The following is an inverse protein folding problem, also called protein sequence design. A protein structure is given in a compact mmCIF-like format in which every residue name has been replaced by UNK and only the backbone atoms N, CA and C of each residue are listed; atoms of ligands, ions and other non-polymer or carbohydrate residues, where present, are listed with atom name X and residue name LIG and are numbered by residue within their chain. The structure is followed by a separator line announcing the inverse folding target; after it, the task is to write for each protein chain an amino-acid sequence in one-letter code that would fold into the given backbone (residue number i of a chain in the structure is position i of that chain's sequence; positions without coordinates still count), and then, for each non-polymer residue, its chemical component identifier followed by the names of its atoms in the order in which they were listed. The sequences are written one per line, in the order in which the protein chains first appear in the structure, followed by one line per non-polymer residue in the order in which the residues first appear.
data_IF_439459988940
#
_entry.id   IF_439459988940
#
_cell.length_a   1.000
_cell.length_b   1.000
_cell.length_c   1.000
_cell.angle_alpha   90.00
_cell.angle_beta   90.00
_cell.angle_gamma   90.00
#
_symmetry.space_group_name_H-M   'P 1'
#
loop_
_entity.id
_entity.type
_entity.pdbx_description
1 polymer ?
#
# COMPACT_ATOMS: atom_id res chain seq x y z
N UNK A 1 -9.76 -5.52 6.06
CA UNK A 1 -10.13 -4.44 4.61
C UNK A 1 -10.58 -4.20 4.31
N UNK A 2 -10.62 -2.52 4.43
CA UNK A 2 -12.16 -1.73 4.53
C UNK A 2 -12.15 -0.79 3.06
N UNK A 3 -12.32 -1.45 2.11
CA UNK A 3 -12.45 -0.80 1.22
C UNK A 3 -14.26 -0.19 0.94
N UNK A 4 -14.20 1.13 0.07
CA UNK A 4 -15.26 1.05 0.44
C UNK A 4 -17.08 0.46 0.05
N UNK A 5 -16.83 -0.15 -1.01
CA UNK A 5 -17.65 -0.72 -2.24
C UNK A 5 -17.71 -1.64 -2.48
N UNK A 6 -17.13 -2.58 -1.04
CA UNK A 6 -16.97 -4.54 -1.60
C UNK A 6 -18.35 -5.04 -1.47
N UNK A 7 -18.28 -6.12 -2.43
CA UNK A 7 -19.54 -6.49 -2.27
C UNK A 7 -19.31 -7.86 -1.12
N UNK A 8 -20.28 -8.32 -0.71
CA UNK A 8 -20.58 -9.65 0.04
C UNK A 8 -20.11 -10.60 -0.98
N UNK A 9 -19.04 -11.37 -0.02
CA UNK A 9 -18.52 -12.47 -0.65
C UNK A 9 -19.26 -13.59 -0.79
N UNK A 10 -20.28 -14.30 -0.14
CA UNK A 10 -21.11 -15.24 -0.06
C UNK A 10 -22.14 -15.16 -1.68
N UNK A 11 -22.14 -13.65 -1.91
CA UNK A 11 -22.93 -13.12 -2.99
C UNK A 11 -22.37 -13.46 -4.38
N UNK A 12 -20.95 -13.39 -4.35
CA UNK A 12 -20.29 -13.73 -5.50
C UNK A 12 -19.85 -15.34 -5.91
N UNK A 13 -19.54 -16.25 -4.90
CA UNK A 13 -19.65 -16.90 -4.60
C UNK A 13 -20.81 -17.95 -5.10
N UNK A 14 -22.45 -17.62 -4.36
CA UNK A 14 -23.33 -18.04 -5.09
C UNK A 14 -23.76 -17.87 -6.61
N UNK A 15 -23.21 -16.49 -7.12
CA UNK A 15 -23.33 -16.21 -8.73
C UNK A 15 -22.50 -17.14 -9.50
N UNK A 16 -21.27 -16.76 -8.86
CA UNK A 16 -20.09 -17.94 -9.77
C UNK A 16 -20.28 -19.40 -9.71
N UNK A 17 -20.80 -19.97 -8.47
CA UNK A 17 -21.48 -21.59 -8.71
C UNK A 17 -22.99 -21.84 -9.48
N UNK A 18 -23.52 -21.10 -9.83
CA UNK A 18 -24.78 -21.19 -11.00
C UNK A 18 -24.43 -20.99 -11.65
N UNK A 19 -23.22 -20.16 -12.64
CA UNK A 19 -23.15 -19.66 -13.97
C UNK A 19 -21.59 -20.11 -14.63
N UNK A 20 -21.07 -21.13 -13.82
CA UNK A 20 -19.33 -21.54 -14.20
C UNK A 20 -19.12 -22.84 -13.52
N UNK A 21 -18.36 -23.80 -13.86
CA UNK A 21 -17.91 -24.50 -13.18
C UNK A 21 -16.63 -24.72 -12.95
N UNK A 22 -15.82 -25.80 -12.46
CA UNK A 22 -14.50 -25.62 -11.93
C UNK A 22 -13.53 -25.67 -12.98
N UNK A 23 -12.61 -25.08 -12.68
CA UNK A 23 -11.39 -25.01 -14.19
C UNK A 23 -11.94 -23.97 -14.98
N UNK A 24 -13.18 -23.20 -15.08
CA UNK A 24 -14.08 -22.19 -16.07
C UNK A 24 -12.92 -20.93 -15.39
N UNK A 25 -13.23 -19.96 -16.84
CA UNK A 25 -12.52 -18.75 -16.01
C UNK A 25 -13.74 -17.69 -15.72
N UNK A 26 -13.40 -16.70 -15.01
CA UNK A 26 -14.06 -15.54 -14.73
C UNK A 26 -13.92 -14.26 -15.37
N UNK A 27 -14.06 -13.17 -15.69
CA UNK A 27 -13.65 -12.33 -16.05
C UNK A 27 -14.36 -10.90 -15.22
N UNK A 28 -14.19 -10.00 -14.31
CA UNK A 28 -14.49 -9.04 -14.23
C UNK A 28 -13.59 -7.68 -14.50
N UNK A 29 -14.10 -7.48 -15.42
CA UNK A 29 -13.68 -5.94 -16.26
C UNK A 29 -13.73 -4.76 -14.79
N UNK A 30 -14.30 -4.61 -13.67
CA UNK A 30 -14.36 -3.85 -12.94
C UNK A 30 -14.06 -4.52 -11.65
N UNK A 31 -13.08 -4.70 -11.41
CA UNK A 31 -12.32 -5.98 -10.02
C UNK A 31 -12.44 -5.42 -8.90
N UNK A 32 -12.17 -3.74 -8.92
CA UNK A 32 -11.83 -3.03 -7.47
C UNK A 32 -10.52 -4.18 -6.91
N UNK A 33 -10.96 -3.73 -5.32
CA UNK A 33 -10.23 -4.97 -4.19
C UNK A 33 -10.16 -6.25 -4.50
N UNK A 34 -10.59 -6.78 -5.89
CA UNK A 34 -10.28 -8.33 -5.86
C UNK A 34 -11.40 -9.55 -5.51
N UNK A 35 -12.59 -8.95 -5.32
CA UNK A 35 -13.49 -9.91 -4.30
C UNK A 35 -14.22 -11.06 -4.99
N UNK A 36 -13.98 -10.41 -6.69
CA UNK A 36 -14.67 -11.58 -7.95
C UNK A 36 -13.54 -12.72 -7.74
N UNK A 37 -12.12 -12.24 -7.99
CA UNK A 37 -11.11 -13.09 -8.33
C UNK A 37 -10.83 -14.01 -7.13
N UNK A 38 -11.23 -13.28 -5.62
CA UNK A 38 -10.95 -14.09 -4.38
C UNK A 38 -12.12 -15.54 -4.35
N UNK A 39 -13.26 -14.89 -4.87
CA UNK A 39 -14.05 -15.95 -4.61
C UNK A 39 -13.99 -16.83 -6.02
N UNK A 40 -13.93 -16.43 -6.97
CA UNK A 40 -13.13 -17.76 -8.18
C UNK A 40 -12.38 -18.19 -7.64
N UNK A 41 -11.10 -18.01 -6.93
CA UNK A 41 -10.13 -18.62 -6.90
C UNK A 41 -10.51 -19.46 -5.57
N UNK A 42 -11.46 -19.38 -4.60
CA UNK A 42 -11.75 -20.30 -3.79
C UNK A 42 -12.57 -21.64 -4.51
N UNK A 43 -12.89 -21.02 -5.32
CA UNK A 43 -14.14 -22.37 -6.18
C UNK A 43 -13.11 -22.89 -7.17
N UNK A 44 -12.08 -22.47 -7.23
CA UNK A 44 -11.01 -23.65 -7.80
C UNK A 44 -11.47 -22.86 -9.60
N UNK A 45 -11.83 -21.66 -9.91
CA UNK A 45 -11.27 -21.14 -11.41
C UNK A 45 -10.99 -20.18 -11.73
N UNK A 46 -10.23 -20.26 -12.54
CA UNK A 46 -9.26 -19.26 -13.49
C UNK A 46 -10.12 -18.13 -13.66
N UNK A 47 -9.43 -16.96 -13.21
CA UNK A 47 -9.97 -15.83 -13.53
C UNK A 47 -8.88 -14.34 -13.74
N UNK A 48 -9.79 -13.44 -14.70
CA UNK A 48 -9.23 -11.90 -15.07
C UNK A 48 -9.67 -10.90 -14.14
N UNK A 49 -9.17 -10.18 -13.70
CA UNK A 49 -9.29 -8.82 -13.27
C UNK A 49 -8.78 -7.59 -13.70
N UNK A 50 -9.70 -6.77 -14.40
CA UNK A 50 -9.50 -5.04 -15.21
C UNK A 50 -10.30 -4.52 -14.14
N UNK A 51 -9.19 -3.03 -14.03
CA UNK A 51 -9.24 -2.23 -13.30
C UNK A 51 -8.72 -0.89 -13.73
N UNK A 52 -9.31 0.35 -13.78
CA UNK A 52 -8.60 1.79 -14.50
C UNK A 52 -7.74 1.98 -13.57
N UNK A 53 -7.81 1.83 -12.06
CA UNK A 53 -7.52 2.43 -10.91
C UNK A 53 -5.99 1.21 -10.25
N UNK A 54 -5.00 1.96 -10.41
CA UNK A 54 -3.53 0.84 -10.04
C UNK A 54 -4.06 0.66 -8.70
N UNK A 55 -4.04 1.41 -7.91
CA UNK A 55 -4.57 1.16 -6.81
C UNK A 55 -5.50 -0.34 -6.05
N UNK A 56 -6.78 -0.15 -7.15
CA UNK A 56 -7.69 -1.52 -6.67
C UNK A 56 -6.67 -2.74 -7.25
N UNK A 57 -5.64 -2.39 -8.11
CA UNK A 57 -5.20 -3.76 -8.96
C UNK A 57 -4.03 -3.98 -8.06
N UNK A 58 -3.44 -3.45 -7.59
CA UNK A 58 -2.63 -3.78 -6.18
C UNK A 58 -3.14 -4.32 -4.97
N UNK A 59 -4.07 -3.53 -4.56
CA UNK A 59 -5.22 -4.06 -3.30
C UNK A 59 -5.39 -5.53 -3.68
N UNK A 60 -5.92 -6.05 -5.13
CA UNK A 60 -6.22 -7.22 -5.21
C UNK A 60 -4.82 -8.30 -5.50
N UNK A 61 -3.49 -7.59 -6.04
CA UNK A 61 -2.73 -8.49 -5.75
C UNK A 61 -2.38 -9.01 -4.79
N UNK A 62 -1.94 -7.42 -3.70
CA UNK A 62 -1.94 -8.26 -2.65
C UNK A 62 -3.03 -9.11 -1.63
N UNK A 63 -4.60 -9.05 -1.57
CA UNK A 63 -5.20 -9.96 -1.16
C UNK A 63 -5.08 -11.25 -1.93
N UNK A 64 -4.69 -11.28 -3.24
CA UNK A 64 -4.50 -12.75 -3.54
C UNK A 64 -3.11 -13.86 -3.02
N UNK A 65 -2.04 -12.91 -3.14
CA UNK A 65 -1.03 -13.53 -2.23
C UNK A 65 -1.14 -13.86 -1.26
N UNK A 66 -2.00 -13.10 -0.15
CA UNK A 66 -1.74 -13.28 0.89
C UNK A 66 -2.42 -14.22 1.64
N UNK A 67 -3.78 -14.31 0.97
CA UNK A 67 -4.40 -15.58 1.16
C UNK A 67 -4.48 -16.99 0.38
N UNK A 68 -3.18 -16.90 -0.66
CA UNK A 68 -2.93 -17.96 -1.37
C UNK A 68 -1.49 -17.96 -1.63
N UNK A 69 -0.86 -18.42 -0.60
CA UNK A 69 0.89 -18.10 -0.95
C UNK A 69 1.25 -19.30 -1.93
N UNK A 70 0.86 -20.08 -1.87
CA UNK A 70 1.14 -21.08 -3.03
C UNK A 70 1.33 -20.53 -4.67
N UNK A 71 0.54 -19.36 -4.80
CA UNK A 71 0.33 -18.55 -5.67
C UNK A 71 1.42 -17.82 -5.96
N UNK A 72 2.38 -17.61 -5.27
CA UNK A 72 3.75 -16.74 -5.53
C UNK A 72 4.68 -18.28 -6.27
N UNK A 73 4.66 -19.31 -6.57
CA UNK A 73 6.05 -20.05 -6.56
C UNK A 73 5.43 -20.93 -7.96
N UNK A 74 4.31 -21.08 -8.30
CA UNK A 74 3.43 -21.88 -9.59
C UNK A 74 3.37 -20.78 -10.75
N UNK A 75 3.76 -20.51 -11.35
CA UNK A 75 4.17 -19.50 -12.56
C UNK A 75 2.73 -18.62 -12.55
N UNK A 76 2.98 -17.81 -11.39
CA UNK A 76 2.09 -16.56 -10.55
C UNK A 76 1.02 -16.07 -11.04
N UNK A 77 0.60 -15.32 -10.75
CA UNK A 77 -0.63 -14.18 -10.96
C UNK A 77 0.29 -13.24 -11.95
N UNK A 78 -0.15 -12.99 -12.99
CA UNK A 78 0.59 -12.11 -14.23
C UNK A 78 -0.38 -10.75 -14.53
N UNK A 79 0.09 -9.77 -13.99
CA UNK A 79 0.03 -8.51 -13.44
C UNK A 79 0.50 -7.58 -14.93
N UNK A 80 -0.45 -7.28 -15.53
CA UNK A 80 -0.02 -6.47 -16.66
C UNK A 80 -0.37 -4.58 -16.39
N UNK A 81 0.42 -4.06 -16.91
CA UNK A 81 0.30 -2.55 -16.87
C UNK A 81 0.41 -1.57 -15.72
N UNK A 82 1.44 -2.49 -14.91
CA UNK A 82 2.11 -2.03 -13.64
C UNK A 82 3.01 -2.15 -13.75
N UNK A 83 4.09 -1.01 -13.46
CA UNK A 83 5.55 -1.40 -13.45
C UNK A 83 6.44 -2.25 -12.76
N UNK A 84 7.15 -2.50 -14.14
CA UNK A 84 8.03 -3.85 -13.57
C UNK A 84 9.46 -3.51 -13.19
N UNK A 85 9.85 -2.51 -13.70
CA UNK A 85 10.77 -2.08 -13.32
C UNK A 85 10.98 -0.55 -12.77
N UNK A 86 12.58 0.14 -12.70
CA UNK A 86 12.36 1.40 -12.01
C UNK A 86 12.17 2.34 -13.11
N UNK A 87 12.58 2.04 -14.43
CA UNK A 87 12.24 2.69 -15.78
C UNK A 87 11.07 2.99 -16.55
N UNK A 88 10.25 1.96 -16.31
CA UNK A 88 9.02 1.89 -16.48
C UNK A 88 8.27 2.93 -15.43
N UNK A 89 8.42 2.86 -14.29
CA UNK A 89 8.22 3.38 -13.09
C UNK A 89 8.49 5.03 -13.28
N UNK A 90 9.42 5.60 -13.61
CA UNK A 90 9.66 6.58 -14.14
C UNK A 90 8.94 7.07 -15.06
N UNK A 91 8.84 5.98 -16.15
CA UNK A 91 7.73 6.30 -17.47
C UNK A 91 6.45 6.79 -16.81
N UNK A 92 5.95 6.01 -15.72
CA UNK A 92 4.42 6.22 -15.10
C UNK A 92 4.97 7.82 -14.52
N UNK A 93 5.65 7.98 -13.97
CA UNK A 93 5.91 9.07 -12.86
C UNK A 93 6.01 10.18 -14.15
N UNK A 94 6.27 10.38 -14.88
CA UNK A 94 6.64 11.66 -16.01
C UNK A 94 4.81 11.88 -17.19
N UNK A 95 4.52 10.51 -17.09
CA UNK A 95 3.19 10.43 -17.87
C UNK A 95 2.24 11.46 -17.22
N UNK A 96 1.86 10.56 -15.98
CA UNK A 96 0.66 10.60 -15.06
C UNK A 96 1.38 10.21 -13.31
N UNK A 97 1.93 11.54 -12.82
CA UNK A 97 2.52 11.89 -11.69
C UNK A 97 1.34 11.21 -10.56
N UNK A 98 -0.02 11.12 -10.78
CA UNK A 98 -1.23 10.96 -10.36
C UNK A 98 -1.24 9.80 -10.19
N UNK A 99 -1.53 8.70 -11.57
CA UNK A 99 -1.27 7.22 -11.33
C UNK A 99 -0.16 6.61 -10.72
N UNK A 100 0.95 6.91 -10.90
CA UNK A 100 2.37 7.10 -9.94
C UNK A 100 2.21 7.09 -8.52
N UNK A 101 1.58 8.35 -8.40
CA UNK A 101 1.44 8.36 -6.74
C UNK A 101 0.41 7.17 -6.18
N UNK A 102 -0.86 6.42 -6.96
CA UNK A 102 -1.22 5.79 -6.37
C UNK A 102 -1.23 4.27 -6.41
N UNK A 103 0.05 3.89 -7.74
CA UNK A 103 0.15 2.68 -7.93
C UNK A 103 1.27 2.42 -6.74
N UNK A 104 2.39 3.47 -6.31
CA UNK A 104 3.12 3.74 -4.85
C UNK A 104 2.36 3.24 -3.05
N UNK A 105 1.16 3.88 -3.40
CA UNK A 105 0.34 3.88 -2.34
C UNK A 105 -0.12 2.36 -2.62
N UNK A 106 -0.60 1.75 -3.47
CA UNK A 106 -1.39 0.37 -3.23
C UNK A 106 -0.15 -0.76 -2.89
N UNK A 107 1.17 0.18 -3.93
CA UNK A 107 1.80 -1.03 -3.30
C UNK A 107 2.39 -1.13 -1.78
N UNK A 108 2.49 -0.40 -1.20
CA UNK A 108 3.07 -0.15 0.05
C UNK A 108 2.10 -0.50 1.19
N UNK A 109 0.65 -0.35 0.57
CA UNK A 109 -0.47 -0.94 1.22
C UNK A 109 -1.08 0.12 2.21
N UNK A 110 -1.47 1.06 1.75
CA UNK A 110 -1.85 2.46 2.68
C UNK A 110 -3.38 2.15 2.66
N UNK A 111 -3.76 2.55 4.24
CA UNK A 111 -5.02 2.24 4.46
C UNK A 111 -6.00 3.27 3.49
N UNK A 112 -5.41 4.63 3.30
CA UNK A 112 -6.57 5.50 2.84
C UNK A 112 -5.66 6.55 2.14
N UNK A 113 -6.05 6.59 0.86
CA UNK A 113 -5.57 8.07 -0.40
C UNK A 113 -5.66 9.06 0.24
N UNK A 114 -4.70 9.23 1.10
CA UNK A 114 -4.84 11.08 1.05
C UNK A 114 -5.90 12.19 0.98
N UNK A 115 -7.05 11.88 0.93
CA UNK A 115 -8.42 12.91 0.28
C UNK A 115 -9.02 13.19 1.04
N UNK A 116 -8.76 12.98 2.69
CA UNK A 116 -9.31 13.80 3.49
C UNK A 116 -8.79 15.33 3.86
N UNK A 117 -10.00 16.38 2.83
CA UNK A 117 -9.67 17.34 3.64
C UNK A 117 -9.26 17.55 5.34
N UNK A 118 -8.13 17.94 6.04
CA UNK A 118 -7.68 17.75 6.53
C UNK A 118 -8.23 19.17 7.30
N UNK A 119 -9.03 19.49 8.53
CA UNK A 119 -9.48 20.63 8.88
C UNK A 119 -9.00 21.45 9.08
N UNK A 120 -8.44 22.69 8.42
CA UNK A 120 -7.90 23.85 8.36
C UNK A 120 -6.37 23.90 7.66
N UNK A 121 -6.64 22.90 6.49
CA UNK A 121 -5.59 23.01 5.37
C UNK A 121 -6.00 24.06 4.25
N UNK A 122 -5.12 24.92 4.23
CA UNK A 122 -5.13 25.77 2.69
C UNK A 122 -4.40 24.90 1.67
N UNK A 123 -5.66 24.30 0.63
CA UNK A 123 -5.39 24.11 -0.89
C UNK A 123 -5.83 22.61 -0.60
N UNK A 124 -5.98 21.66 -1.77
CA UNK A 124 -6.67 21.00 -2.08
C UNK A 124 -5.25 19.80 -1.50
N UNK A 125 -5.10 19.14 -0.33
CA UNK A 125 -4.63 17.74 0.24
C UNK A 125 -2.75 18.44 0.75
N UNK A 126 -2.92 18.51 2.03
CA UNK A 126 -1.89 19.06 2.62
C UNK A 126 -0.19 18.55 2.26
N UNK A 127 -0.02 17.85 1.14
CA UNK A 127 1.01 16.54 0.48
C UNK A 127 1.13 15.64 0.84
N UNK A 128 0.05 14.92 1.19
CA UNK A 128 -0.30 13.53 1.77
C UNK A 128 -0.65 12.82 0.88
N UNK A 129 0.21 12.09 0.17
CA UNK A 129 -0.50 10.95 -0.96
C UNK A 129 -1.41 9.86 -0.08
N UNK A 130 -0.95 9.28 1.29
CA UNK A 130 -1.55 8.21 1.88
C UNK A 130 -1.27 8.25 3.07
N UNK A 131 -2.16 7.16 4.28
CA UNK A 131 -1.90 7.16 5.39
C UNK A 131 -2.07 5.53 5.59
N UNK A 132 -1.03 4.83 6.27
CA UNK A 132 -0.51 3.74 6.83
C UNK A 132 -1.13 3.70 8.17
N UNK A 133 -2.50 2.73 8.79
CA UNK A 133 -2.59 2.89 10.21
C UNK A 133 -1.87 1.27 10.60
N UNK A 134 -1.75 1.29 11.90
CA UNK A 134 -0.92 0.53 12.33
C UNK A 134 -0.86 0.28 13.67
N UNK A 135 -1.50 -0.95 14.62
CA UNK A 135 -1.71 -1.57 15.82
C UNK A 135 0.01 -1.51 16.17
N UNK A 136 0.35 -0.13 17.48
CA UNK A 136 1.53 -0.80 18.69
C UNK A 136 1.03 -0.71 19.61
N UNK A 137 2.08 -1.91 20.32
CA UNK A 137 1.73 -2.24 21.71
C UNK A 137 2.45 -1.77 22.38
N UNK A 138 2.43 -1.03 23.32
CA UNK A 138 2.68 -0.45 24.47
C UNK A 138 2.43 -0.97 25.92
N UNK A 139 3.38 -1.33 26.57
CA UNK A 139 2.60 -1.58 27.80
C UNK A 139 1.49 -2.62 28.36
N UNK A 140 1.47 -3.16 27.49
CA UNK A 140 0.91 -4.27 27.01
C UNK A 140 -0.64 -3.89 26.72
N UNK A 141 -0.98 -2.87 26.01
CA UNK A 141 -1.88 -2.12 25.34
C UNK A 141 -1.68 -1.70 24.20
N UNK A 142 -2.81 -1.77 23.30
CA UNK A 142 -2.77 -1.86 21.57
C UNK A 142 -3.38 -0.64 21.50
N UNK A 143 -2.44 -0.26 20.81
CA UNK A 143 -2.55 1.65 20.41
C UNK A 143 -3.21 1.56 18.65
N UNK A 144 -3.63 2.45 18.08
CA UNK A 144 -3.65 2.64 17.07
C UNK A 144 -3.09 3.56 16.65
N UNK A 145 -2.13 3.89 15.56
CA UNK A 145 -1.26 4.65 15.32
C UNK A 145 -1.34 5.17 13.92
N UNK A 146 -0.67 6.18 13.37
CA UNK A 146 -1.08 6.19 11.96
C UNK A 146 0.79 7.00 11.41
N UNK A 147 0.81 6.55 9.83
CA UNK A 147 1.95 6.97 9.52
C UNK A 147 1.73 7.54 7.90
N UNK A 148 1.68 8.98 7.91
CA UNK A 148 1.81 9.18 6.38
C UNK A 148 2.80 9.30 5.34
N UNK A 149 2.40 8.80 3.90
CA UNK A 149 3.36 8.73 3.23
C UNK A 149 2.70 9.90 1.81
N UNK A 150 3.98 10.30 1.49
CA UNK A 150 4.57 11.17 0.47
C UNK A 150 5.13 10.80 -0.34
N UNK A 151 4.72 11.07 -1.34
CA UNK A 151 5.12 10.52 -2.94
C UNK A 151 6.16 11.09 -3.89
N UNK A 152 6.85 11.56 -4.34
CA UNK A 152 7.56 12.08 -4.97
C UNK A 152 7.86 11.42 -6.61
N UNK A 153 7.72 11.55 -7.68
CA UNK A 153 8.19 11.15 -9.03
C UNK A 153 9.39 11.84 -9.50
N UNK A 154 8.97 13.16 -9.30
CA UNK A 154 10.73 13.84 -9.43
C UNK A 154 11.14 14.41 -8.24
N UNK A 155 11.85 15.99 -8.64
CA UNK A 155 13.24 15.88 -7.56
C UNK A 155 12.76 16.39 -6.23
N UNK A 156 13.36 15.83 -5.24
CA UNK A 156 13.10 15.95 -3.42
C UNK A 156 13.65 17.27 -3.42
N UNK A 157 13.23 17.82 -3.23
CA UNK A 157 13.46 19.16 -2.53
C UNK A 157 13.60 19.32 -0.44
N UNK A 158 14.71 19.91 -0.25
CA UNK A 158 15.44 19.82 1.38
C UNK A 158 13.68 20.48 2.25
N UNK A 159 12.99 21.61 1.47
CA UNK A 159 11.63 21.97 1.98
C UNK A 159 10.67 21.11 1.71
N UNK A 160 10.52 20.21 0.73
CA UNK A 160 9.78 18.90 1.19
C UNK A 160 10.13 18.33 1.78
N UNK A 161 10.87 17.85 2.38
CA UNK A 161 11.34 16.98 3.15
C UNK A 161 10.86 17.86 5.10
N UNK A 162 11.38 19.01 5.07
CA UNK A 162 10.98 19.77 5.86
C UNK A 162 9.21 20.01 6.43
N UNK A 163 8.63 20.00 5.35
CA UNK A 163 6.98 20.03 4.82
C UNK A 163 6.17 18.88 5.65
N UNK A 164 6.73 17.51 4.96
CA UNK A 164 6.71 16.60 5.47
C UNK A 164 6.45 16.22 7.16
N UNK A 165 7.83 16.49 7.82
CA UNK A 165 8.15 16.87 9.13
C UNK A 165 7.32 17.97 9.67
N UNK A 166 6.70 18.49 9.30
CA UNK A 166 5.54 19.58 9.71
C UNK A 166 4.22 18.62 9.93
N UNK A 167 3.93 18.55 8.67
CA UNK A 167 2.77 17.48 8.27
C UNK A 167 2.40 16.28 9.46
N UNK A 168 3.62 15.63 9.64
CA UNK A 168 3.96 14.36 10.45
C UNK A 168 3.34 15.29 11.84
N UNK A 169 4.08 16.13 12.46
CA UNK A 169 3.76 16.83 13.82
C UNK A 169 2.05 17.40 13.34
N UNK A 170 1.70 18.12 12.59
CA UNK A 170 0.14 18.70 12.62
C UNK A 170 -0.72 18.00 12.57
N UNK A 171 -0.89 16.53 12.11
CA UNK A 171 -1.92 15.82 11.91
C UNK A 171 -1.56 14.81 13.28
N UNK A 172 -0.04 14.48 13.85
CA UNK A 172 -0.49 13.58 15.13
C UNK A 172 -0.01 12.28 14.81
N UNK A 173 0.75 12.15 13.40
CA UNK A 173 0.85 10.96 13.07
C UNK A 173 2.45 10.72 13.98
N UNK A 174 2.86 9.50 14.28
CA UNK A 174 4.16 8.73 14.47
C UNK A 174 5.25 9.08 13.84
N UNK A 175 5.32 8.71 12.64
CA UNK A 175 6.23 9.22 11.42
C UNK A 175 5.53 9.37 9.94
N UNK A 176 6.29 9.88 9.53
CA UNK A 176 6.05 10.32 7.88
C UNK A 176 6.93 9.52 6.82
N UNK A 177 6.97 8.85 5.95
CA UNK A 177 7.40 8.25 4.76
C UNK A 177 7.58 8.82 3.19
N UNK A 178 8.92 9.73 3.13
CA UNK A 178 9.19 10.23 1.61
C UNK A 178 9.33 8.67 0.51
N UNK A 179 8.37 8.93 -0.72
CA UNK A 179 8.72 7.74 -1.31
C UNK A 179 9.77 8.51 -2.62
N UNK A 180 10.54 8.21 -3.15
CA UNK A 180 11.09 9.10 -4.23
C UNK A 180 12.21 8.05 -4.96
N UNK A 181 12.55 7.90 -5.76
CA UNK A 181 13.58 7.64 -6.87
C UNK A 181 14.89 7.69 -5.84
N UNK A 182 15.36 6.32 -6.26
CA UNK A 182 17.23 6.04 -5.42
C UNK A 182 17.87 7.01 -5.57
N UNK A 183 18.08 8.11 -6.87
CA UNK A 183 18.80 9.03 -7.01
C UNK A 183 18.72 10.51 -6.02
N UNK A 184 17.23 10.52 -5.25
CA UNK A 184 16.93 11.58 -4.15
C UNK A 184 16.65 11.29 -2.91
N UNK A 185 17.34 10.20 -2.87
CA UNK A 185 17.47 9.34 -1.43
C UNK A 185 18.52 10.77 -0.63
N UNK A 186 19.78 10.73 -1.08
CA UNK A 186 20.30 11.85 -0.02
C UNK A 186 19.85 12.57 0.37
N UNK A 187 18.95 13.99 -0.49
CA UNK A 187 18.12 14.48 0.08
C UNK A 187 17.23 14.51 1.18
N UNK A 188 16.59 12.99 1.19
CA UNK A 188 15.97 12.90 2.08
C UNK A 188 16.63 12.32 3.15
N UNK A 189 17.68 11.99 3.21
CA UNK A 189 18.55 11.24 4.73
C UNK A 189 19.42 12.19 5.12
N UNK A 190 19.76 13.50 4.48
CA UNK A 190 20.14 14.60 4.96
C UNK A 190 19.30 15.62 5.60
N UNK A 191 18.49 15.60 5.12
CA UNK A 191 17.19 16.89 5.45
C UNK A 191 16.39 16.58 6.89
N UNK A 192 16.15 14.71 6.76
CA UNK A 192 15.47 14.82 8.12
C UNK A 192 15.96 14.53 8.97
N UNK A 193 14.97 14.64 10.04
CA UNK A 193 14.75 14.62 11.43
C UNK A 193 15.33 13.53 11.94
N UNK A 194 16.77 13.60 13.09
CA UNK A 194 17.19 12.49 13.82
C UNK A 194 16.33 11.91 14.44
N UNK A 195 15.00 12.63 15.12
CA UNK A 195 14.11 11.90 15.77
C UNK A 195 13.81 10.35 15.78
N UNK A 196 13.53 9.93 16.97
CA UNK A 196 12.73 8.34 16.47
C UNK A 196 11.62 8.21 17.64
N UNK A 197 10.58 7.78 16.97
CA UNK A 197 8.97 7.24 18.06
C UNK A 197 9.53 5.88 18.48
N UNK A 198 9.09 5.84 19.44
CA UNK A 198 8.80 4.37 20.22
C UNK A 198 8.02 3.54 19.68
N UNK A 199 7.93 2.15 18.85
CA UNK A 199 7.43 1.58 17.84
C UNK A 199 6.64 0.16 18.50
N UNK A 200 7.12 0.24 19.88
CA UNK A 200 6.68 -0.78 20.87
C UNK A 200 7.94 -1.83 21.26
N UNK A 201 7.71 -3.14 21.97
CA UNK A 201 8.79 -3.56 21.82
C UNK A 201 10.48 -3.28 22.36
N UNK A 202 10.69 -1.92 22.77
CA UNK A 202 11.91 -1.33 22.92
C UNK A 202 12.37 -0.81 21.52
N UNK A 203 11.94 -1.27 20.05
CA UNK A 203 12.26 -0.37 19.06
C UNK A 203 11.55 1.06 18.25
N UNK A 204 12.92 1.91 18.38
CA UNK A 204 12.80 3.03 18.07
C UNK A 204 13.20 2.93 17.13
N UNK A 205 11.84 3.73 15.95
CA UNK A 205 11.86 3.88 14.90
C UNK A 205 12.58 5.41 14.02
N UNK A 206 12.79 6.12 13.12
CA UNK A 206 12.82 7.37 12.77
C UNK A 206 11.34 7.80 12.21
N UNK A 207 11.22 9.37 13.02
CA UNK A 207 9.77 10.12 12.35
C UNK A 207 9.75 10.37 10.89
N UNK A 208 11.20 10.73 10.41
CA UNK A 208 10.85 10.72 8.98
C UNK A 208 11.93 9.73 8.28
N UNK A 209 11.01 9.10 7.18
CA UNK A 209 12.24 8.15 6.60
C UNK A 209 12.03 7.97 5.07
N UNK A 210 12.97 7.69 4.55
CA UNK A 210 13.22 7.84 3.02
C UNK A 210 12.73 6.37 2.37
N UNK A 211 12.24 5.98 1.87
CA UNK A 211 11.77 4.78 0.81
C UNK A 211 12.10 4.72 -0.72
N UNK A 212 13.12 3.80 -1.06
CA UNK A 212 13.27 4.11 -2.66
C UNK A 212 12.10 3.39 -3.57
N UNK A 213 12.05 3.60 -4.93
CA UNK A 213 10.98 2.90 -5.90
C UNK A 213 11.31 1.93 -5.95
N UNK A 214 13.12 1.34 -5.85
CA UNK A 214 14.24 0.43 -5.93
C UNK A 214 13.58 -0.29 -5.00
N UNK A 215 13.66 0.14 -3.24
CA UNK A 215 13.17 -0.81 -2.51
C UNK A 215 11.90 -1.38 -2.89
N UNK A 216 10.40 -0.51 -2.88
CA UNK A 216 9.70 -0.88 -3.39
C UNK A 216 9.65 -1.71 -4.56
N UNK A 217 9.85 -2.05 -5.48
CA UNK A 217 9.97 -2.99 -6.62
C UNK A 217 10.59 -4.24 -6.03
N UNK A 218 11.48 -4.75 -4.87
CA UNK A 218 11.85 -5.48 -4.36
C UNK A 218 11.28 -5.92 -3.31
N UNK A 219 10.01 -5.18 -3.21
CA UNK A 219 8.93 -5.79 -1.77
C UNK A 219 9.40 -5.77 -0.43
N UNK A 220 10.80 -4.75 -0.37
CA UNK A 220 11.42 -4.34 0.77
C UNK A 220 10.42 -4.24 1.94
N UNK A 221 9.98 -4.13 2.78
CA UNK A 221 9.48 -3.96 4.11
C UNK A 221 10.04 -2.73 4.48
N UNK A 222 8.55 -1.67 4.47
CA UNK A 222 9.06 -0.39 5.22
C UNK A 222 9.50 -0.62 6.73
N UNK A 223 10.41 0.32 7.44
CA UNK A 223 10.75 0.64 8.60
C UNK A 223 10.10 0.89 9.51
N UNK A 224 8.88 0.37 10.10
CA UNK A 224 8.02 0.49 10.66
C UNK A 224 7.83 -0.76 11.79
N UNK A 225 7.24 -0.85 13.05
CA UNK A 225 6.62 -1.81 13.65
C UNK A 225 6.22 -3.25 12.65
N UNK A 226 6.70 -4.52 13.31
CA UNK A 226 5.48 -5.18 12.96
C UNK A 226 4.56 -5.28 13.18
N UNK A 227 3.63 -5.24 11.86
CA UNK A 227 2.17 -5.18 12.11
C UNK A 227 1.40 -6.69 12.59
N UNK A 228 1.41 -6.51 14.12
CA UNK A 228 0.90 -7.54 14.52
C UNK A 228 -0.69 -7.54 14.37
N UNK A 229 -1.07 -8.56 13.41
CA UNK A 229 -2.58 -9.03 12.47
C UNK A 229 -2.95 -8.61 11.44
N UNK A 230 -1.75 -8.15 10.47
CA UNK A 230 -1.31 -8.62 8.94
C UNK A 230 -1.21 -10.03 9.17
N UNK A 231 -1.53 -11.37 8.95
CA UNK A 231 -1.16 -12.45 8.90
C UNK A 231 -0.88 -12.80 7.56
N UNK A 232 0.38 -11.90 7.64
CA UNK A 232 1.75 -12.88 6.39
C UNK A 232 1.86 -14.42 6.56
N UNK A 233 1.36 -15.04 5.79
CA UNK A 233 0.86 -16.70 6.61
C UNK A 233 1.61 -16.93 7.43
N UNK A 234 1.22 -17.83 8.38
CA UNK A 234 1.76 -18.65 9.32
C UNK A 234 0.85 -18.73 10.47
N UNK A 235 0.66 -20.35 10.76
CA UNK A 235 -0.16 -20.84 11.50
C UNK A 235 0.88 -20.55 13.12
N UNK A 236 -0.55 -19.37 14.14
CA UNK A 236 -0.61 -19.54 14.97
C UNK A 236 -0.89 -20.95 16.01
N UNK A 237 0.04 -21.78 16.35
CA UNK A 237 -0.21 -23.01 17.35
C UNK A 237 -0.17 -22.26 18.90
N UNK A 238 -0.82 -22.49 19.82
CA UNK A 238 -1.04 -21.99 21.38
C UNK A 238 0.33 -22.79 21.62
#
# INVERSE_FOLDING_TARGET
LGYPTQKPLALLERIIKTSSNEGDVVLDPFCGCGTTAHAAEQLNRQWIGIDISRFSTELMRERILSNYPARIHADGIEVVGLPGDVDEARELARGNPFEFEKWVCGRIGVNDMGRRKVPGARGADGGIDGEIRLPVVRDGIVYEESVVVQVKGGNVTPDAVKALSETVRRVGSVAGVMVCFNEQMGTVENQRSRETWDGGFGNEYPIIQGYSVDDLLRDKPLNLPPQYGRKRGGRISA
#
